data_IF_336751418641
#
_entry.id   IF_336751418641
#
_cell.length_a   1.000
_cell.length_b   1.000
_cell.length_c   1.000
_cell.angle_alpha   90.00
_cell.angle_beta   90.00
_cell.angle_gamma   90.00
#
_symmetry.space_group_name_H-M   'P 1'
#
loop_
_entity.id
_entity.type
_entity.pdbx_description
1 polymer ?
#
# COMPACT_ATOMS: atom_id res chain seq x y z
N UNK A 1 -22.01 -5.44 -14.27
CA UNK A 1 -20.39 -5.01 -14.03
C UNK A 1 -18.93 -5.60 -13.26
N UNK A 2 -19.95 -6.55 -12.44
CA UNK A 2 -19.18 -7.43 -11.61
C UNK A 2 -18.27 -8.59 -12.76
N UNK A 3 -19.11 -9.03 -13.85
CA UNK A 3 -18.20 -10.04 -14.93
C UNK A 3 -17.15 -8.78 -15.56
N UNK A 4 -16.98 -7.78 -15.40
CA UNK A 4 -16.20 -6.73 -16.15
C UNK A 4 -15.19 -6.59 -15.25
N UNK A 5 -15.35 -6.31 -13.75
CA UNK A 5 -14.53 -5.99 -13.01
C UNK A 5 -13.16 -7.60 -13.00
N UNK A 6 -13.85 -8.86 -12.96
CA UNK A 6 -13.71 -9.92 -12.55
C UNK A 6 -12.56 -10.28 -13.52
N UNK A 7 -13.36 -10.00 -15.39
CA UNK A 7 -12.27 -10.63 -16.41
C UNK A 7 -11.64 -9.10 -16.81
N UNK A 8 -11.80 -8.19 -16.64
CA UNK A 8 -11.23 -7.02 -17.15
C UNK A 8 -12.09 -6.64 -19.04
N UNK A 9 -13.33 -7.29 -19.60
CA UNK A 9 -14.18 -7.46 -20.47
C UNK A 9 -15.86 -7.27 -20.26
N UNK A 10 -16.56 -6.60 -21.15
CA UNK A 10 -17.76 -6.83 -20.84
C UNK A 10 -18.00 -8.54 -21.68
N UNK A 11 -19.27 -8.63 -20.54
CA UNK A 11 -19.69 -9.80 -21.11
C UNK A 11 -20.69 -10.12 -22.20
N UNK A 12 -20.85 -8.66 -22.91
CA UNK A 12 -21.63 -8.71 -24.13
C UNK A 12 -20.65 -8.17 -25.08
N UNK A 13 -20.89 -7.71 -26.54
CA UNK A 13 -20.37 -7.44 -27.60
C UNK A 13 -20.83 -6.61 -28.74
N UNK A 14 -21.54 -5.77 -28.73
CA UNK A 14 -22.44 -5.39 -30.38
C UNK A 14 -21.34 -5.48 -31.23
N UNK A 15 -21.70 -5.87 -32.48
CA UNK A 15 -20.37 -6.05 -33.74
C UNK A 15 -20.58 -4.30 -34.16
N UNK A 16 -21.85 -3.35 -34.01
CA UNK A 16 -21.80 -2.01 -34.28
C UNK A 16 -21.99 -1.01 -32.81
N UNK A 17 -21.57 -0.51 -32.70
CA UNK A 17 -21.87 0.64 -31.31
C UNK A 17 -23.36 1.56 -31.79
N UNK A 18 -24.04 1.04 -32.75
CA UNK A 18 -25.58 1.61 -32.68
C UNK A 18 -26.36 0.99 -31.60
N UNK A 19 -27.16 1.77 -31.31
CA UNK A 19 -28.40 1.31 -30.49
C UNK A 19 -29.18 0.00 -30.77
N UNK A 20 -29.34 -0.52 -32.06
CA UNK A 20 -29.60 -1.61 -32.67
C UNK A 20 -28.85 -2.44 -32.23
N UNK A 21 -27.79 -2.63 -32.53
CA UNK A 21 -26.85 -3.69 -32.03
C UNK A 21 -26.25 -3.61 -30.61
N UNK A 22 -26.80 -3.07 -29.89
CA UNK A 22 -26.96 -3.56 -28.71
C UNK A 22 -27.84 -3.83 -27.83
N UNK A 23 -28.99 -2.70 -28.19
CA UNK A 23 -30.33 -3.91 -28.03
C UNK A 23 -30.19 -5.28 -28.32
N UNK A 24 -29.61 -5.97 -29.68
CA UNK A 24 -30.38 -7.35 -30.08
C UNK A 24 -29.10 -7.96 -28.76
N UNK A 25 -27.69 -7.98 -29.12
CA UNK A 25 -27.02 -8.19 -27.65
C UNK A 25 -27.86 -8.67 -26.57
N UNK A 26 -28.22 -6.88 -25.93
CA UNK A 26 -28.97 -7.31 -24.80
C UNK A 26 -29.75 -8.48 -24.65
N UNK A 27 -31.27 -8.66 -25.72
CA UNK A 27 -31.87 -9.47 -26.01
C UNK A 27 -31.81 -10.88 -26.12
N UNK A 28 -30.68 -11.27 -27.01
CA UNK A 28 -30.79 -12.55 -27.41
C UNK A 28 -29.30 -13.10 -27.58
N UNK A 29 -28.33 -12.01 -27.29
CA UNK A 29 -27.08 -12.67 -27.29
C UNK A 29 -26.39 -12.91 -26.09
N UNK A 30 -25.98 -14.52 -25.77
CA UNK A 30 -25.73 -15.06 -24.23
C UNK A 30 -24.48 -14.36 -23.82
N UNK A 31 -24.40 -14.07 -22.40
CA UNK A 31 -23.06 -13.65 -22.06
C UNK A 31 -21.66 -14.41 -22.52
N UNK A 32 -20.86 -13.67 -22.89
CA UNK A 32 -19.25 -14.83 -23.08
C UNK A 32 -19.40 -15.33 -21.41
N UNK A 33 -18.88 -17.06 -21.56
CA UNK A 33 -18.39 -17.14 -20.80
C UNK A 33 -16.68 -16.93 -19.92
N UNK A 34 -16.61 -17.00 -18.74
CA UNK A 34 -15.14 -16.50 -18.03
C UNK A 34 -13.99 -17.55 -18.68
N UNK A 35 -14.36 -18.56 -18.96
CA UNK A 35 -13.34 -19.14 -20.29
C UNK A 35 -13.16 -19.04 -21.05
N UNK A 36 -13.99 -18.78 -22.16
CA UNK A 36 -13.49 -17.61 -23.14
C UNK A 36 -12.75 -16.46 -23.48
N UNK A 37 -13.34 -15.94 -22.14
CA UNK A 37 -12.49 -14.52 -21.94
C UNK A 37 -11.35 -14.29 -21.51
N UNK A 38 -11.18 -15.18 -20.61
CA UNK A 38 -9.93 -15.19 -19.38
C UNK A 38 -9.85 -16.78 -18.77
N UNK A 39 -8.99 -17.49 -19.93
CA UNK A 39 -8.96 -19.20 -19.59
C UNK A 39 -8.11 -19.30 -17.89
N UNK A 40 -7.07 -18.05 -18.07
CA UNK A 40 -5.99 -18.58 -17.32
C UNK A 40 -6.86 -18.18 -15.49
N UNK A 41 -8.55 -17.43 -15.58
CA UNK A 41 -8.55 -16.49 -14.36
C UNK A 41 -9.35 -17.87 -13.92
N UNK A 42 -8.79 -18.02 -12.55
CA UNK A 42 -9.07 -19.63 -11.40
C UNK A 42 -10.50 -18.53 -10.41
N UNK A 43 -11.45 -18.67 -10.77
CA UNK A 43 -12.47 -18.38 -9.44
C UNK A 43 -13.64 -19.21 -8.80
N UNK A 44 -13.81 -19.46 -7.71
CA UNK A 44 -14.95 -19.90 -7.38
C UNK A 44 -15.95 -20.23 -8.13
N UNK A 45 -16.46 -21.39 -8.65
CA UNK A 45 -17.35 -21.50 -9.75
C UNK A 45 -18.81 -20.81 -9.11
N UNK A 46 -18.55 -21.21 -7.60
CA UNK A 46 -19.83 -20.68 -6.95
C UNK A 46 -20.57 -19.03 -7.03
N UNK A 47 -19.06 -18.45 -7.47
CA UNK A 47 -19.37 -16.68 -7.92
C UNK A 47 -19.17 -16.37 -9.13
N UNK A 48 -18.64 -17.92 -10.13
CA UNK A 48 -19.06 -17.54 -11.36
C UNK A 48 -20.34 -17.82 -11.76
N UNK A 49 -21.49 -18.83 -11.70
CA UNK A 49 -22.46 -19.39 -11.52
C UNK A 49 -23.40 -17.96 -11.08
N UNK A 50 -23.02 -17.40 -10.15
CA UNK A 50 -23.87 -15.86 -9.20
C UNK A 50 -23.43 -14.84 -10.61
N UNK A 51 -22.31 -14.68 -10.88
CA UNK A 51 -22.31 -13.61 -11.90
C UNK A 51 -23.64 -13.96 -13.20
N UNK A 52 -23.19 -15.17 -13.49
CA UNK A 52 -24.09 -15.93 -14.94
C UNK A 52 -25.54 -15.47 -14.70
N UNK A 53 -25.72 -15.87 -13.61
CA UNK A 53 -27.48 -15.98 -12.72
C UNK A 53 -27.82 -14.46 -13.24
N UNK A 54 -26.83 -13.57 -12.47
CA UNK A 54 -27.31 -12.15 -12.66
C UNK A 54 -27.49 -11.49 -13.56
N UNK A 55 -26.81 -12.04 -14.96
CA UNK A 55 -26.67 -12.36 -16.23
C UNK A 55 -27.58 -13.00 -17.68
N UNK A 56 -28.64 -13.76 -16.79
CA UNK A 56 -29.63 -14.50 -17.65
C UNK A 56 -30.66 -13.43 -18.17
N UNK A 57 -31.43 -14.07 -19.40
CA UNK A 57 -31.94 -13.10 -20.24
C UNK A 57 -33.48 -12.91 -19.71
N UNK A 58 -33.73 -14.28 -19.11
CA UNK A 58 -35.16 -14.69 -18.70
C UNK A 58 -35.24 -13.94 -17.35
N UNK A 59 -36.07 -12.93 -16.68
CA UNK A 59 -36.26 -12.79 -15.08
C UNK A 59 -35.77 -13.61 -14.28
N UNK A 60 -36.95 -14.74 -14.36
CA UNK A 60 -36.73 -16.10 -13.71
C UNK A 60 -35.69 -16.59 -13.12
N UNK A 61 -34.52 -16.57 -14.47
CA UNK A 61 -33.19 -17.57 -14.06
C UNK A 61 -32.65 -16.51 -12.94
N UNK A 62 -32.71 -15.24 -12.47
CA UNK A 62 -31.99 -14.57 -12.31
C UNK A 62 -32.40 -14.46 -10.71
N UNK A 63 -31.32 -13.81 -9.19
CA UNK A 63 -31.71 -13.78 -8.59
C UNK A 63 -33.16 -12.79 -8.62
N UNK A 64 -33.93 -12.62 -7.81
CA UNK A 64 -35.52 -12.23 -7.56
C UNK A 64 -35.22 -11.32 -6.97
N UNK A 65 -34.12 -11.29 -5.70
CA UNK A 65 -34.10 -10.41 -5.13
C UNK A 65 -32.32 -9.66 -4.80
N UNK A 66 -32.23 -8.27 -4.44
CA UNK A 66 -30.90 -8.49 -3.58
C UNK A 66 -30.22 -9.26 -2.95
N UNK A 67 -31.40 -9.53 -1.46
CA UNK A 67 -31.47 -10.63 -0.95
C UNK A 67 -30.82 -11.78 -1.26
N UNK A 68 -31.03 -12.33 -2.24
CA UNK A 68 -30.74 -13.60 -2.63
C UNK A 68 -29.06 -13.67 -3.12
N UNK A 69 -28.57 -12.54 -3.98
CA UNK A 69 -27.58 -12.50 -4.37
C UNK A 69 -26.63 -12.18 -2.94
N UNK A 70 -26.98 -11.66 -2.07
CA UNK A 70 -26.22 -11.73 -1.02
C UNK A 70 -26.08 -12.31 -0.20
N UNK A 71 -26.86 -13.58 -0.33
CA UNK A 71 -27.27 -14.70 0.49
C UNK A 71 -26.17 -15.61 0.02
N UNK A 72 -25.78 -15.69 -1.53
CA UNK A 72 -24.81 -16.08 -2.43
C UNK A 72 -23.59 -15.83 -2.05
N UNK A 73 -23.41 -14.77 -1.83
CA UNK A 73 -22.36 -14.49 -1.62
C UNK A 73 -21.67 -14.50 -0.16
N UNK A 74 -22.60 -14.51 1.03
CA UNK A 74 -22.41 -14.70 2.51
C UNK A 74 -20.77 -16.27 2.30
N UNK A 75 -21.40 -17.57 1.65
CA UNK A 75 -20.35 -18.47 2.04
C UNK A 75 -19.34 -17.89 1.37
N UNK A 76 -19.03 -17.45 0.35
CA UNK A 76 -17.61 -16.36 -0.16
C UNK A 76 -16.83 -15.89 0.36
N UNK A 77 -17.93 -14.68 1.20
CA UNK A 77 -17.46 -13.73 2.17
C UNK A 77 -17.11 -14.46 3.53
N UNK A 78 -17.75 -15.47 4.38
CA UNK A 78 -17.15 -16.38 4.95
C UNK A 78 -15.92 -17.06 5.09
N UNK A 79 -15.70 -17.54 3.60
CA UNK A 79 -14.43 -18.31 3.20
C UNK A 79 -13.13 -17.38 3.05
N UNK A 80 -13.17 -15.74 2.61
CA UNK A 80 -12.49 -14.97 2.04
C UNK A 80 -12.43 -14.29 2.77
N UNK A 81 -13.00 -13.88 3.92
CA UNK A 81 -12.97 -12.66 4.62
C UNK A 81 -12.66 -12.99 6.17
N UNK A 82 -12.79 -14.63 6.61
CA UNK A 82 -11.61 -14.96 7.28
C UNK A 82 -10.43 -14.58 7.77
N UNK A 83 -10.13 -14.33 6.26
CA UNK A 83 -8.35 -13.75 6.17
C UNK A 83 -8.48 -12.08 6.89
N UNK A 84 -9.65 -11.34 6.67
CA UNK A 84 -9.91 -9.96 7.09
C UNK A 84 -10.58 -10.20 8.24
N UNK A 85 -11.18 -10.82 8.94
CA UNK A 85 -11.73 -10.84 10.39
C UNK A 85 -10.70 -11.81 11.48
N UNK A 86 -9.77 -11.90 11.16
CA UNK A 86 -8.67 -12.64 11.76
C UNK A 86 -7.97 -11.27 12.37
N UNK A 87 -7.36 -10.41 11.91
CA UNK A 87 -7.07 -8.99 12.03
C UNK A 87 -7.99 -8.27 13.09
N UNK A 88 -9.56 -8.36 12.95
CA UNK A 88 -10.51 -7.90 13.66
C UNK A 88 -10.51 -8.75 15.09
N UNK A 89 -10.54 -9.83 15.16
CA UNK A 89 -10.26 -10.34 16.35
C UNK A 89 -9.47 -10.72 17.29
N UNK A 90 -8.04 -10.66 16.43
CA UNK A 90 -6.29 -10.40 17.39
C UNK A 90 -6.68 -9.17 17.70
N UNK A 91 -7.17 -7.80 16.94
CA UNK A 91 -7.04 -6.44 17.83
C UNK A 91 -7.95 -6.86 19.00
N UNK A 92 -9.59 -7.33 19.02
CA UNK A 92 -9.79 -7.47 20.62
C UNK A 92 -9.17 -8.34 21.28
N UNK A 93 -8.56 -9.62 21.10
CA UNK A 93 -8.09 -10.57 22.16
C UNK A 93 -6.85 -9.92 22.68
N UNK A 94 -6.15 -9.05 21.91
CA UNK A 94 -4.66 -8.48 22.47
C UNK A 94 -4.88 -6.88 23.05
N UNK A 95 -6.35 -6.47 23.62
CA UNK A 95 -6.54 -5.89 24.69
C UNK A 95 -6.97 -6.52 25.54
N UNK A 96 -7.02 -7.82 26.09
CA UNK A 96 -7.57 -8.18 27.02
C UNK A 96 -6.63 -9.47 27.55
N UNK A 97 -5.65 -9.81 26.97
CA UNK A 97 -5.06 -10.96 27.62
C UNK A 97 -3.91 -9.77 28.72
N UNK A 98 -3.93 -10.74 30.53
CA UNK A 98 -3.02 -10.07 30.99
C UNK A 98 -1.68 -10.23 30.42
N UNK A 99 -0.63 -9.04 30.34
CA UNK A 99 0.71 -9.48 29.98
C UNK A 99 1.35 -10.13 31.28
N UNK A 100 1.93 -11.25 31.00
CA UNK A 100 2.74 -12.08 31.77
C UNK A 100 3.93 -12.49 31.40
N UNK A 101 4.85 -12.08 32.00
CA UNK A 101 6.03 -12.25 30.95
C UNK A 101 6.26 -10.51 30.69
N UNK A 102 6.92 -9.56 31.34
CA UNK A 102 7.96 -8.78 31.06
C UNK A 102 9.26 -8.89 30.34
N UNK A 103 9.41 -8.83 28.96
CA UNK A 103 10.23 -8.19 27.74
C UNK A 103 11.54 -7.06 29.02
N UNK A 104 12.36 -7.45 29.28
CA UNK A 104 13.73 -6.94 30.17
C UNK A 104 13.28 -4.90 29.33
N UNK A 105 12.82 -4.16 29.99
CA UNK A 105 12.76 -2.95 29.56
C UNK A 105 14.02 -2.29 29.27
N UNK A 106 14.57 -2.46 27.74
CA UNK A 106 15.64 -2.07 27.28
C UNK A 106 14.93 -0.23 27.26
N UNK A 107 15.82 0.49 27.78
CA UNK A 107 15.64 2.25 28.07
C UNK A 107 15.80 2.79 26.44
N UNK A 108 14.04 2.54 25.72
CA UNK A 108 14.40 3.97 24.70
C UNK A 108 15.34 4.85 24.54
N UNK A 109 16.21 4.66 23.41
CA UNK A 109 17.36 5.43 22.85
C UNK A 109 17.05 6.84 22.90
N UNK A 110 17.91 7.72 23.62
CA UNK A 110 17.31 8.95 23.97
C UNK A 110 17.64 9.95 22.60
N UNK A 111 16.91 10.58 22.11
CA UNK A 111 17.54 11.33 20.83
C UNK A 111 18.60 12.04 20.78
N UNK A 112 19.50 12.01 21.49
CA UNK A 112 20.82 12.64 21.39
C UNK A 112 21.52 11.26 21.00
N UNK A 113 21.36 10.45 21.20
CA UNK A 113 21.83 8.59 20.63
C UNK A 113 21.69 8.48 19.36
N UNK A 114 20.15 8.93 19.09
CA UNK A 114 20.04 8.32 17.45
C UNK A 114 20.32 9.28 16.91
N UNK A 115 20.51 11.02 17.54
CA UNK A 115 21.45 11.99 16.40
C UNK A 115 22.73 11.64 16.49
N UNK A 116 23.49 11.35 17.17
CA UNK A 116 25.15 10.48 16.76
C UNK A 116 25.21 9.74 16.17
N UNK A 117 24.63 9.19 16.25
CA UNK A 117 24.77 7.52 15.23
C UNK A 117 23.98 7.69 14.06
N UNK A 118 23.09 8.58 13.32
CA UNK A 118 22.80 9.34 12.49
C UNK A 118 23.50 10.02 11.58
N UNK A 119 24.60 10.72 12.60
CA UNK A 119 25.61 11.48 11.27
C UNK A 119 26.85 10.90 11.51
N UNK A 120 27.44 9.09 11.77
CA UNK A 120 27.45 8.44 11.29
C UNK A 120 27.56 7.69 10.37
N UNK A 121 26.73 8.02 9.76
CA UNK A 121 25.77 7.15 8.44
C UNK A 121 26.53 7.66 7.54
N UNK A 122 27.23 7.39 6.45
CA UNK A 122 27.27 7.42 5.44
C UNK A 122 26.97 6.54 3.92
N UNK A 123 26.29 7.20 2.75
CA UNK A 123 25.54 6.55 1.79
C UNK A 123 26.47 5.36 0.80
N UNK A 124 25.58 4.35 0.60
CA UNK A 124 25.47 3.12 1.10
C UNK A 124 26.36 2.77 -0.38
N UNK A 125 27.62 2.08 -0.38
CA UNK A 125 28.04 1.59 -1.96
C UNK A 125 27.60 1.25 -2.77
N UNK A 126 26.23 0.68 -2.43
CA UNK A 126 25.56 -0.43 -3.51
C UNK A 126 24.75 0.26 -4.08
N UNK A 127 24.54 1.90 -3.31
CA UNK A 127 23.21 2.75 -3.90
C UNK A 127 23.63 3.98 -5.04
N UNK A 128 23.35 3.97 -5.94
CA UNK A 128 23.86 5.15 -7.09
C UNK A 128 23.02 6.47 -6.46
N UNK A 129 24.57 7.48 -7.14
CA UNK A 129 24.51 8.50 -6.42
C UNK A 129 23.63 9.36 -7.10
N UNK A 130 22.05 9.49 -7.20
CA UNK A 130 21.34 10.52 -7.72
C UNK A 130 20.22 10.91 -6.97
N UNK A 131 19.48 11.73 -7.34
CA UNK A 131 18.51 12.18 -6.69
C UNK A 131 17.00 10.68 -6.41
N UNK A 132 17.75 10.15 -4.94
CA UNK A 132 16.78 9.14 -5.01
C UNK A 132 16.57 9.28 -3.51
N UNK A 133 15.04 8.04 -3.19
CA UNK A 133 14.91 7.71 -2.07
C UNK A 133 14.35 6.46 -1.71
N UNK A 134 15.11 5.83 -0.51
CA UNK A 134 14.40 4.48 -0.04
C UNK A 134 14.57 3.99 1.26
N UNK A 135 13.50 3.39 1.47
CA UNK A 135 14.20 2.52 3.08
C UNK A 135 15.21 1.90 3.44
N UNK A 136 15.50 2.32 4.51
CA UNK A 136 16.85 1.51 5.15
C UNK A 136 16.55 1.50 6.58
N UNK A 137 15.82 0.28 7.00
CA UNK A 137 16.49 -0.28 8.58
C UNK A 137 17.75 0.17 9.07
N UNK A 138 17.75 1.38 9.63
CA UNK A 138 19.41 0.93 10.93
C UNK A 138 19.26 0.37 12.35
N UNK A 139 20.48 -0.75 12.64
CA UNK A 139 19.99 -1.33 13.83
C UNK A 139 21.43 -0.43 14.78
N UNK A 140 20.38 -0.30 16.05
CA UNK A 140 21.71 0.03 16.71
C UNK A 140 21.63 -0.64 17.87
N UNK A 141 22.64 -1.35 18.77
CA UNK A 141 22.64 -2.60 19.24
C UNK A 141 21.04 -3.45 18.99
N UNK A 142 20.19 -3.53 20.24
CA UNK A 142 18.77 -3.84 19.98
C UNK A 142 17.57 -3.33 19.33
N UNK A 143 17.76 -2.07 19.35
CA UNK A 143 17.06 -1.39 18.80
C UNK A 143 17.23 -0.59 16.95
N UNK A 144 16.09 -0.90 16.53
CA UNK A 144 15.56 -0.57 15.29
C UNK A 144 15.11 0.83 15.18
N UNK A 145 15.84 1.43 14.05
CA UNK A 145 15.23 2.27 13.69
C UNK A 145 14.36 2.51 11.84
N UNK A 146 13.05 2.69 12.05
CA UNK A 146 12.96 3.09 10.56
C UNK A 146 13.22 4.21 10.21
N UNK A 147 14.01 4.24 8.78
CA UNK A 147 14.31 5.20 8.63
C UNK A 147 14.68 5.10 6.69
N UNK A 148 14.31 6.67 6.58
CA UNK A 148 14.42 7.24 5.01
C UNK A 148 15.16 8.17 4.46
N UNK A 149 16.26 7.29 3.65
CA UNK A 149 17.41 7.50 3.01
C UNK A 149 17.18 8.21 1.73
N UNK A 150 17.61 9.82 2.08
CA UNK A 150 17.44 10.49 0.81
C UNK A 150 18.76 11.20 0.25
N UNK A 151 18.77 11.31 -1.28
CA UNK A 151 20.10 11.75 -1.73
C UNK A 151 19.05 13.19 -2.57
N UNK A 152 19.92 14.46 -2.07
CA UNK A 152 19.26 15.74 -2.76
C UNK A 152 20.43 16.83 -3.56
N UNK A 153 20.43 17.59 -3.97
CA UNK A 153 21.35 18.53 -4.08
C UNK A 153 21.51 19.28 -2.60
N UNK A 154 22.98 20.06 -2.42
CA UNK A 154 23.42 20.48 -0.93
C UNK A 154 22.32 22.13 -0.99
N UNK A 155 21.68 22.44 -1.73
CA UNK A 155 20.92 23.70 -1.79
C UNK A 155 19.55 23.03 -1.42
N UNK A 156 18.94 22.32 -2.20
CA UNK A 156 17.52 21.52 -1.94
C UNK A 156 17.72 21.18 -0.51
N UNK A 157 18.48 20.60 0.26
CA UNK A 157 18.73 20.17 1.67
C UNK A 157 18.54 21.65 2.09
N UNK A 158 19.08 22.60 2.14
CA UNK A 158 19.23 23.81 2.59
C UNK A 158 17.54 24.59 2.58
N UNK A 159 17.61 24.50 2.08
CA UNK A 159 15.58 24.73 1.59
C UNK A 159 14.67 23.86 2.40
N UNK A 160 15.62 23.03 3.32
CA UNK A 160 13.88 22.34 3.78
C UNK A 160 14.58 21.66 5.10
N UNK A 161 15.29 22.17 5.90
CA UNK A 161 15.63 21.92 7.10
C UNK A 161 14.60 22.35 8.18
N UNK A 162 14.11 23.79 7.73
CA UNK A 162 12.55 24.03 8.35
C UNK A 162 11.36 24.19 7.48
N UNK A 163 10.77 22.73 7.34
CA UNK A 163 9.63 22.80 6.09
C UNK A 163 8.41 22.39 6.76
N UNK A 164 7.47 22.37 6.52
CA UNK A 164 5.88 21.52 7.15
C UNK A 164 6.38 20.43 6.16
N UNK A 165 5.79 18.87 6.57
CA UNK A 165 6.17 17.94 7.32
C UNK A 165 4.68 16.74 6.87
N UNK A 166 4.41 15.99 6.08
CA UNK A 166 3.64 15.15 5.42
C UNK A 166 3.75 14.18 5.21
N UNK A 167 3.19 13.04 6.13
CA UNK A 167 2.81 11.78 5.76
C UNK A 167 1.47 10.65 5.43
N UNK A 168 2.07 10.29 4.85
CA UNK A 168 0.87 9.56 4.54
C UNK A 168 0.86 7.61 4.01
N UNK A 169 0.14 6.58 4.27
CA UNK A 169 0.26 5.64 3.75
C UNK A 169 -0.58 4.96 3.09
N UNK A 170 -0.58 4.09 1.41
CA UNK A 170 -1.20 3.68 0.74
C UNK A 170 -1.25 1.92 0.81
N UNK A 171 -2.26 1.66 1.02
CA UNK A 171 -2.02 -0.07 0.85
C UNK A 171 -2.84 -0.77 -0.21
N UNK A 172 -1.95 -1.36 -1.17
CA UNK A 172 -2.71 -2.26 -2.64
C UNK A 172 -2.58 -3.46 -1.95
N UNK A 173 -4.06 -4.17 -2.07
CA UNK A 173 -4.06 -5.74 -1.75
C UNK A 173 -3.45 -6.63 -2.32
N UNK A 174 -3.91 -5.97 -3.91
CA UNK A 174 -3.75 -6.72 -5.24
C UNK A 174 -3.58 -5.93 -6.51
N UNK A 175 -3.10 -6.35 -7.44
CA UNK A 175 -2.68 -7.69 -7.52
C UNK A 175 -1.47 -8.52 -7.08
N UNK A 176 -0.46 -7.48 -6.28
CA UNK A 176 0.44 -7.92 -5.14
C UNK A 176 0.87 -6.86 -4.30
N UNK A 177 0.75 -7.71 -2.89
CA UNK A 177 0.84 -6.96 -1.41
C UNK A 177 1.51 -5.80 -1.68
N UNK A 178 1.85 -4.56 -1.33
CA UNK A 178 2.36 -3.31 -1.72
C UNK A 178 1.85 -2.46 -0.99
N UNK A 179 3.14 -1.55 -0.27
CA UNK A 179 2.29 -0.49 0.21
C UNK A 179 3.29 0.96 -0.15
N UNK A 180 2.56 2.09 -0.36
CA UNK A 180 3.00 2.79 -0.79
C UNK A 180 3.31 3.67 0.73
N UNK A 181 4.42 4.16 0.41
CA UNK A 181 4.94 5.38 2.06
C UNK A 181 5.31 6.97 1.03
N UNK A 182 4.29 7.74 1.55
CA UNK A 182 4.65 8.46 0.74
C UNK A 182 5.02 9.96 2.15
N UNK A 183 6.33 10.68 1.92
CA UNK A 183 6.67 11.76 2.86
C UNK A 183 6.94 13.05 1.84
N UNK A 184 6.32 13.97 2.78
CA UNK A 184 6.64 15.71 1.28
C UNK A 184 7.38 16.05 2.59
N UNK A 185 8.28 16.52 2.22
CA UNK A 185 9.07 17.99 2.61
C UNK A 185 8.62 19.35 1.66
N UNK A 186 7.64 20.31 2.49
CA UNK A 186 7.16 21.20 1.80
C UNK A 186 7.78 22.50 2.92
N UNK A 187 7.84 23.63 2.04
CA UNK A 187 8.49 24.73 1.89
C UNK A 187 7.65 26.28 0.73
N UNK A 188 7.05 27.28 1.30
CA UNK A 188 6.50 28.05 0.18
C UNK A 188 7.34 28.30 -1.17
N UNK A 189 8.71 28.62 -0.48
CA UNK A 189 9.55 29.53 -1.88
C UNK A 189 10.27 27.76 -2.61
N UNK A 190 10.59 27.09 -1.74
CA UNK A 190 11.09 25.87 -3.24
C UNK A 190 10.08 24.39 -3.62
N UNK A 191 8.23 24.86 -3.17
CA UNK A 191 8.00 23.84 -3.37
C UNK A 191 7.51 22.55 -2.44
N UNK A 192 6.90 21.95 -3.18
CA UNK A 192 6.88 20.16 -2.60
C UNK A 192 7.77 18.81 -3.05
N UNK A 193 8.88 18.64 -2.31
CA UNK A 193 9.76 17.76 -2.09
C UNK A 193 8.98 15.98 -2.06
N UNK A 194 8.53 15.62 -3.51
CA UNK A 194 7.87 14.09 -2.96
C UNK A 194 9.27 13.22 -2.73
N UNK A 195 8.66 12.63 -1.66
CA UNK A 195 9.61 11.34 -1.03
C UNK A 195 9.00 9.77 -1.01
N UNK A 196 8.45 9.60 -2.08
CA UNK A 196 7.72 8.31 -2.35
C UNK A 196 8.44 6.66 -2.20
N UNK A 197 8.25 6.15 -1.10
CA UNK A 197 8.87 5.10 -1.20
C UNK A 197 7.77 3.21 -1.25
N UNK A 198 8.64 2.42 -1.70
CA UNK A 198 6.86 1.40 -2.40
C UNK A 198 8.10 0.33 -1.51
N UNK A 199 7.12 -0.47 -0.48
CA UNK A 199 7.50 -1.81 0.13
C UNK A 199 6.45 -2.76 -0.08
N UNK A 200 7.57 -3.75 -0.77
CA UNK A 200 6.44 -4.91 -1.06
C UNK A 200 6.92 -5.68 -0.06
N UNK A 201 5.27 -5.80 0.75
CA UNK A 201 4.71 -6.63 1.45
C UNK A 201 4.87 -8.07 1.46
N UNK A 202 5.39 -8.72 0.70
CA UNK A 202 5.62 -10.14 0.38
C UNK A 202 6.89 -10.22 0.71
N UNK A 203 7.97 -9.07 1.07
CA UNK A 203 9.18 -9.83 1.00
C UNK A 203 9.30 -9.59 2.56
N UNK A 204 10.64 -10.09 3.18
CA UNK A 204 10.51 -9.83 4.65
C UNK A 204 11.14 -8.38 5.20
N UNK A 205 12.32 -7.61 4.01
CA UNK A 205 12.42 -6.20 4.10
C UNK A 205 11.41 -5.59 4.11
N UNK A 206 10.55 -5.48 3.47
CA UNK A 206 9.30 -4.98 3.27
C UNK A 206 8.31 -4.63 4.53
N UNK A 207 8.23 -6.29 4.84
CA UNK A 207 7.11 -6.75 5.84
C UNK A 207 7.52 -5.59 7.41
N UNK A 208 9.35 -6.00 7.11
CA UNK A 208 9.84 -5.63 8.77
C UNK A 208 10.04 -3.99 8.44
N UNK A 209 9.83 -3.41 7.80
CA UNK A 209 10.30 -1.83 7.93
C UNK A 209 8.59 -1.56 8.17
N UNK A 210 7.50 -1.86 7.53
CA UNK A 210 5.83 -1.75 7.34
C UNK A 210 5.73 -2.08 9.26
N UNK A 211 6.70 -2.98 9.68
CA UNK A 211 6.23 -3.52 11.29
C UNK A 211 6.75 -2.16 12.04
N UNK A 212 8.29 -1.99 11.81
CA UNK A 212 8.53 -0.98 12.24
C UNK A 212 8.29 0.33 12.39
N UNK A 213 7.49 0.68 11.36
CA UNK A 213 6.62 2.07 10.99
C UNK A 213 5.62 2.11 12.01
N UNK A 214 5.07 1.13 12.09
CA UNK A 214 3.73 1.01 12.84
C UNK A 214 4.36 0.77 14.16
N UNK A 215 4.96 0.15 14.94
CA UNK A 215 5.34 -0.26 16.21
C UNK A 215 6.13 1.30 16.93
N UNK A 216 6.64 2.11 16.03
CA UNK A 216 7.35 2.97 16.68
C UNK A 216 6.69 4.48 16.74
N UNK A 217 5.81 4.43 15.25
CA UNK A 217 5.20 5.58 15.37
C UNK A 217 5.69 6.66 14.84
N UNK A 218 7.04 6.72 14.58
CA UNK A 218 8.68 7.75 14.29
C UNK A 218 8.97 6.70 13.18
N UNK A 219 9.68 7.59 12.46
CA UNK A 219 10.79 7.55 11.61
C UNK A 219 11.81 8.76 11.37
N UNK A 220 13.03 8.10 10.68
CA UNK A 220 13.98 9.66 10.11
C UNK A 220 14.38 9.67 9.39
N UNK A 221 14.10 10.58 8.65
CA UNK A 221 15.22 11.25 6.87
C UNK A 221 16.32 11.94 6.92
N UNK A 222 16.85 10.34 6.37
CA UNK A 222 18.21 10.77 6.66
C UNK A 222 18.71 11.71 5.01
N UNK A 223 19.22 12.80 5.24
CA UNK A 223 19.63 13.98 3.90
C UNK A 223 21.05 13.53 3.42
N UNK A 224 21.22 13.42 2.61
CA UNK A 224 22.93 13.14 1.58
C UNK A 224 23.06 14.11 0.88
N UNK A 225 24.22 14.80 0.75
CA UNK A 225 24.33 15.91 -0.86
C UNK A 225 24.89 15.10 -1.70
N UNK A 226 24.37 15.60 -2.89
CA UNK A 226 25.05 14.71 -4.24
C UNK A 226 26.45 14.91 -4.53
N UNK A 227 26.78 16.60 -3.76
CA UNK A 227 28.09 17.48 -4.23
C UNK A 227 29.21 16.94 -2.83
N UNK A 228 29.10 16.73 -2.08
CA UNK A 228 29.84 15.38 -1.44
C UNK A 228 30.42 14.53 -1.84
N UNK A 229 32.30 14.48 -1.79
CA UNK A 229 32.68 13.74 -1.69
C UNK A 229 32.36 12.37 -0.77
N UNK A 230 32.97 11.16 -1.72
CA UNK A 230 32.55 9.76 -1.25
C UNK A 230 34.06 9.75 -0.05
N UNK A 231 33.52 8.94 1.54
CA UNK A 231 32.09 8.55 1.29
C UNK A 231 31.04 9.79 1.91
N UNK A 232 29.91 9.69 1.22
CA UNK A 232 29.08 11.09 1.54
C UNK A 232 28.38 10.78 3.05
N UNK A 233 28.81 11.71 3.77
CA UNK A 233 28.57 11.81 5.57
C UNK A 233 26.66 12.02 5.12
N UNK A 234 26.26 11.68 6.35
CA UNK A 234 24.83 12.19 6.11
C UNK A 234 25.05 13.48 6.78
N UNK A 235 24.76 14.68 5.86
CA UNK A 235 24.67 15.95 6.37
C UNK A 235 23.23 16.33 7.14
N UNK A 236 22.19 15.85 7.11
CA UNK A 236 21.02 16.30 7.96
C UNK A 236 20.53 15.12 8.46
N UNK A 237 19.60 15.18 9.01
CA UNK A 237 18.19 14.15 9.67
C UNK A 237 17.20 15.36 10.22
N UNK A 238 15.92 14.33 9.98
CA UNK A 238 14.80 15.31 10.02
C UNK A 238 13.88 14.02 11.14
N UNK A 239 13.11 14.36 11.83
CA UNK A 239 12.07 13.58 12.65
C UNK A 239 10.91 13.67 11.93
N UNK A 240 10.03 12.33 11.79
CA UNK A 240 8.85 12.52 11.49
C UNK A 240 8.14 11.68 12.40
N UNK A 241 7.18 12.07 13.16
CA UNK A 241 5.39 11.60 13.71
C UNK A 241 4.73 10.91 12.65
N UNK A 242 4.39 9.87 12.91
CA UNK A 242 3.20 9.20 12.51
C UNK A 242 1.53 9.02 12.71
N UNK A 243 0.74 9.43 12.39
CA UNK A 243 -0.48 9.31 13.25
C UNK A 243 -0.90 7.89 13.83
N UNK A 244 -1.25 8.08 15.00
CA UNK A 244 -1.66 6.94 15.31
C UNK A 244 -2.80 5.66 14.60
N UNK A 245 -3.48 6.83 14.27
CA UNK A 245 -4.74 5.77 13.35
C UNK A 245 -3.72 5.27 12.39
N UNK A 246 -2.68 5.94 11.52
CA UNK A 246 -2.33 5.33 10.49
C UNK A 246 -0.89 4.49 11.31
N UNK A 247 -0.17 4.16 12.40
CA UNK A 247 -0.05 3.36 12.72
C UNK A 247 -0.20 2.02 13.22
N UNK A 248 -2.01 2.18 13.68
CA UNK A 248 -2.60 1.00 13.40
C UNK A 248 -2.90 0.24 12.29
N UNK A 249 -3.26 0.90 11.65
CA UNK A 249 -3.11 0.96 9.66
C UNK A 249 -2.28 -0.32 9.27
N UNK A 250 -0.99 0.20 9.54
CA UNK A 250 0.17 -0.65 9.27
C UNK A 250 0.53 -1.52 9.62
N UNK A 251 0.36 -1.99 11.35
CA UNK A 251 0.04 -3.13 11.47
C UNK A 251 -1.03 -4.35 11.78
N UNK A 252 -2.11 -3.76 11.01
CA UNK A 252 -3.34 -4.54 10.39
C UNK A 252 -2.55 -4.94 8.92
N UNK A 253 -2.17 -4.20 7.64
CA UNK A 253 -1.58 -4.37 6.92
C UNK A 253 -0.57 -5.20 6.91
N UNK A 254 0.11 -5.51 7.82
CA UNK A 254 1.30 -6.46 8.38
C UNK A 254 0.96 -7.86 8.01
N UNK A 255 -0.37 -7.97 9.20
CA UNK A 255 -0.78 -9.29 9.02
C UNK A 255 -1.67 -9.48 7.90
N UNK A 256 -2.41 -9.01 7.22
CA UNK A 256 -3.20 -9.12 6.42
C UNK A 256 -2.22 -9.48 5.05
N UNK A 257 -1.52 -8.75 4.65
CA UNK A 257 -0.49 -9.41 3.97
C UNK A 257 0.00 -10.58 3.79
N UNK A 258 0.28 -11.02 4.87
CA UNK A 258 0.43 -12.56 4.99
C UNK A 258 -0.28 -13.20 4.52
N UNK A 259 -1.57 -13.36 4.35
CA UNK A 259 -2.60 -14.36 3.99
C UNK A 259 -3.11 -14.08 2.50
N UNK A 260 -2.58 -12.49 2.15
CA UNK A 260 -2.79 -12.34 0.77
C UNK A 260 -1.89 -13.10 -0.67
N UNK A 261 -2.69 -13.72 -1.52
CA UNK A 261 -2.28 -14.14 -2.86
C UNK A 261 -2.13 -13.09 -3.69
N UNK A 262 -0.43 -13.19 -4.40
CA UNK A 262 -0.33 -12.57 -5.55
C UNK A 262 -0.88 -13.00 -6.69
N UNK A 263 -1.14 -12.24 -7.29
CA UNK A 263 -1.86 -12.54 -8.83
C UNK A 263 -1.12 -12.32 -9.62
N UNK A 264 -0.49 -11.07 -9.65
CA UNK A 264 0.60 -10.56 -10.49
C UNK A 264 1.75 -9.64 -9.85
N UNK A 265 2.94 -9.33 -10.62
CA UNK A 265 4.33 -8.93 -10.59
C UNK A 265 3.69 -7.70 -9.65
N UNK A 266 5.07 -7.46 -8.42
CA UNK A 266 5.17 -6.23 -7.87
C UNK A 266 5.29 -4.94 -8.44
N UNK A 267 5.63 -5.08 -9.94
CA UNK A 267 5.75 -4.06 -10.74
C UNK A 267 4.70 -3.16 -11.39
N UNK A 268 3.44 -4.33 -11.20
CA UNK A 268 1.88 -4.09 -11.72
C UNK A 268 1.15 -2.90 -10.50
N UNK A 269 1.81 -3.70 -9.17
CA UNK A 269 1.33 -3.13 -8.01
C UNK A 269 1.87 -1.94 -8.00
N UNK A 270 3.20 -1.24 -8.03
CA UNK A 270 3.56 -0.21 -8.15
C UNK A 270 3.32 0.88 -9.24
N UNK A 271 2.75 0.44 -10.07
CA UNK A 271 2.47 1.58 -10.98
C UNK A 271 0.83 1.91 -11.22
N UNK A 272 0.24 0.94 -10.03
CA UNK A 272 -1.18 1.02 -9.82
C UNK A 272 -1.01 2.51 -8.81
N UNK A 273 -0.20 1.96 -7.41
CA UNK A 273 0.14 2.88 -6.91
C UNK A 273 0.80 4.34 -7.12
N UNK A 274 1.58 4.60 -8.16
CA UNK A 274 2.12 5.21 -8.81
C UNK A 274 0.81 6.31 -9.73
N UNK A 275 0.14 5.74 -10.25
CA UNK A 275 -1.11 6.20 -10.62
C UNK A 275 -2.05 6.96 -9.76
N UNK A 276 -2.34 5.92 -8.79
CA UNK A 276 -2.62 6.44 -7.67
C UNK A 276 -2.27 7.91 -6.88
N UNK A 277 -1.17 7.88 -6.42
CA UNK A 277 -0.25 8.68 -6.00
C UNK A 277 -0.35 10.00 -6.68
N UNK A 278 -0.39 9.79 -8.22
CA UNK A 278 -0.09 11.28 -9.04
C UNK A 278 -2.26 11.88 -8.70
N UNK A 279 -2.50 11.18 -8.79
CA UNK A 279 -4.16 11.69 -8.69
C UNK A 279 -4.02 12.42 -7.19
N UNK A 280 -3.72 11.97 -6.01
CA UNK A 280 -3.79 12.95 -4.63
C UNK A 280 -2.63 13.87 -4.72
N UNK A 281 -1.75 13.77 -5.28
CA UNK A 281 -0.85 14.89 -4.89
C UNK A 281 -1.41 16.33 -4.93
N UNK A 282 -2.24 16.79 -5.72
CA UNK A 282 -2.88 18.21 -5.79
C UNK A 282 -4.10 18.23 -4.25
N UNK A 283 -4.46 16.80 -3.88
CA UNK A 283 -5.46 17.16 -2.60
C UNK A 283 -4.30 17.46 -1.46
N UNK A 284 -3.30 16.79 -1.06
CA UNK A 284 -2.25 17.06 -0.28
C UNK A 284 -1.62 18.19 -0.52
N UNK A 285 -1.23 19.01 -1.78
CA UNK A 285 -0.89 20.29 -1.68
C UNK A 285 -1.89 21.09 -1.37
N UNK A 286 -3.40 21.10 -1.13
CA UNK A 286 -4.21 22.13 -1.11
C UNK A 286 -4.13 22.11 0.62
N UNK A 287 -3.23 21.07 1.58
CA UNK A 287 -3.33 20.98 2.79
C UNK A 287 -2.20 21.95 3.48
N UNK A 288 -1.17 21.68 2.26
CA UNK A 288 0.14 22.07 3.22
C UNK A 288 0.25 23.40 3.00
N UNK A 289 -0.34 24.06 1.56
CA UNK A 289 -0.48 25.42 1.27
C UNK A 289 -1.07 26.24 2.29
#
# INVERSE_FOLDING_TARGET
MLFEMLTGKMPLQAETHSFGGWYKVHHFQQPRSFDSVRPQLKLPKALENLVMSCLAKKPEERPQTVGDVLKALEPLDQRFSKGLQLGERIGSTLTKVPIVAEPKQQTPLSDTEIERMIRLQSWPKNKPTAEIVFAHPFRSGSQKLATLWVMLKKEDIQKRLVCKRYNQFLFLMSPHPMLLWITVLYTRDAGPKWLPCYLDMKTPPGQEMAKLLGESGRYRILLFALEDSRPQPCSHAIAVSIDASQCQLLQQWVTTSQSLISVASANMSKDLLKTEFDKLKPQILKKLE
#
